data_IF_655478201612
#
_entry.id   IF_655478201612
#
_cell.length_a   1.000
_cell.length_b   1.000
_cell.length_c   1.000
_cell.angle_alpha   90.00
_cell.angle_beta   90.00
_cell.angle_gamma   90.00
#
_symmetry.space_group_name_H-M   'P 1'
#
loop_
_entity.id
_entity.type
_entity.pdbx_description
1 polymer ?
#
# COMPACT_ATOMS: atom_id res chain seq x y z
N UNK A 1 -28.12 7.64 -15.12
CA UNK A 1 -28.41 6.65 -14.14
C UNK A 1 -27.74 5.77 -14.19
N UNK A 2 -27.23 5.39 -15.15
CA UNK A 2 -25.94 3.85 -15.59
C UNK A 2 -24.46 4.79 -14.55
N UNK A 3 -23.81 5.67 -14.38
CA UNK A 3 -22.65 5.99 -13.91
C UNK A 3 -22.78 5.87 -12.51
N UNK A 4 -24.56 6.50 -11.77
CA UNK A 4 -25.07 6.68 -10.21
C UNK A 4 -25.13 5.16 -9.90
N UNK A 5 -25.48 4.30 -10.30
CA UNK A 5 -25.24 2.97 -10.03
C UNK A 5 -24.25 2.04 -9.87
N UNK A 6 -23.28 2.34 -11.23
CA UNK A 6 -21.75 1.98 -10.93
C UNK A 6 -21.32 2.41 -10.28
N UNK A 7 -21.22 4.37 -9.38
CA UNK A 7 -20.38 4.40 -8.18
C UNK A 7 -21.20 3.85 -7.08
N UNK A 8 -22.30 3.55 -7.25
CA UNK A 8 -22.78 2.98 -5.74
C UNK A 8 -22.44 1.72 -5.51
N UNK A 9 -22.34 0.69 -6.60
CA UNK A 9 -21.71 -0.62 -6.33
C UNK A 9 -20.07 -0.54 -5.67
N UNK A 10 -19.39 0.66 -6.59
CA UNK A 10 -18.14 0.36 -6.40
C UNK A 10 -17.67 0.91 -4.81
N UNK A 11 -18.53 2.39 -4.08
CA UNK A 11 -18.58 2.81 -3.48
C UNK A 11 -19.12 1.61 -2.11
N UNK A 12 -19.79 0.88 -2.51
CA UNK A 12 -20.57 0.39 -1.62
C UNK A 12 -19.54 -0.70 -1.34
N UNK A 13 -18.78 -1.27 -2.26
CA UNK A 13 -17.80 -2.52 -1.99
C UNK A 13 -16.39 -2.10 -1.43
N UNK A 14 -16.15 -0.77 -1.64
CA UNK A 14 -15.16 -0.24 -0.70
C UNK A 14 -15.76 -0.21 0.89
N UNK A 15 -16.62 0.78 0.95
CA UNK A 15 -17.12 0.51 2.84
C UNK A 15 -17.46 -1.26 2.98
N UNK A 16 -18.05 -2.38 2.46
CA UNK A 16 -17.59 -3.41 3.25
C UNK A 16 -16.67 -3.89 3.24
N UNK A 17 -15.14 -3.89 1.84
CA UNK A 17 -14.29 -4.44 2.02
C UNK A 17 -13.53 -4.05 3.22
N UNK A 18 -12.91 -2.51 2.93
CA UNK A 18 -12.50 -1.92 4.25
C UNK A 18 -12.58 -1.86 5.43
N UNK A 19 -14.00 -1.64 5.54
CA UNK A 19 -14.93 -0.93 7.34
C UNK A 19 -15.09 -2.75 7.67
N UNK A 20 -15.75 -3.39 7.01
CA UNK A 20 -16.13 -4.99 7.59
C UNK A 20 -15.23 -6.29 7.40
N UNK A 21 -14.66 -6.64 5.88
CA UNK A 21 -14.43 -7.40 5.88
C UNK A 21 -12.58 -7.69 5.98
N UNK A 22 -12.32 -6.63 5.67
CA UNK A 22 -10.80 -6.75 6.24
C UNK A 22 -10.25 -6.59 7.09
N UNK A 23 -11.37 -5.66 8.33
CA UNK A 23 -10.86 -5.97 9.57
C UNK A 23 -11.56 -6.87 10.11
N UNK A 24 -12.52 -7.88 10.12
CA UNK A 24 -12.65 -8.88 10.40
C UNK A 24 -11.88 -9.80 10.46
N UNK A 25 -11.62 -10.09 9.20
CA UNK A 25 -10.08 -10.88 8.33
C UNK A 25 -8.76 -10.89 9.41
N UNK A 26 -8.33 -9.62 9.70
CA UNK A 26 -7.40 -9.07 10.08
C UNK A 26 -7.49 -9.81 11.52
N UNK A 27 -8.46 -9.10 12.23
CA UNK A 27 -8.13 -9.69 13.57
C UNK A 27 -8.50 -11.49 13.72
N UNK A 28 -9.54 -12.02 12.91
CA UNK A 28 -9.58 -13.41 13.14
C UNK A 28 -8.26 -14.06 12.87
N UNK A 29 -7.64 -13.92 11.83
CA UNK A 29 -6.01 -14.39 11.31
C UNK A 29 -4.87 -13.89 12.48
N UNK A 30 -4.78 -12.86 13.00
CA UNK A 30 -4.02 -12.21 13.61
C UNK A 30 -3.97 -12.57 14.78
N UNK A 31 -5.01 -13.24 15.63
CA UNK A 31 -4.93 -13.21 17.30
C UNK A 31 -4.52 -14.59 17.11
N UNK A 32 -5.19 -15.74 16.24
CA UNK A 32 -4.54 -16.89 16.33
C UNK A 32 -2.76 -17.05 15.65
N UNK A 33 -2.36 -15.94 14.88
CA UNK A 33 -0.45 -16.03 14.42
C UNK A 33 0.14 -15.65 15.56
N UNK A 34 -0.23 -14.26 16.23
CA UNK A 34 0.66 -13.20 17.14
C UNK A 34 0.09 -12.81 17.91
N UNK A 35 0.61 -13.83 19.27
CA UNK A 35 0.01 -12.47 20.89
C UNK A 35 0.17 -10.84 20.54
N UNK A 36 1.35 -10.47 20.29
CA UNK A 36 1.44 -9.02 19.99
C UNK A 36 0.33 -8.54 19.37
N UNK A 37 -0.06 -8.97 18.04
CA UNK A 37 -1.16 -8.40 17.63
C UNK A 37 -2.26 -8.49 18.75
N UNK A 38 -2.84 -9.37 19.24
CA UNK A 38 -3.78 -10.09 20.14
C UNK A 38 -4.01 -8.64 21.14
N UNK A 39 -2.64 -7.98 21.51
CA UNK A 39 -2.47 -7.26 23.02
C UNK A 39 -2.21 -6.23 21.92
N UNK A 40 -2.26 -5.73 20.70
CA UNK A 40 -2.42 -4.65 20.09
C UNK A 40 -3.79 -4.18 19.71
N UNK A 41 -4.30 -5.52 19.56
CA UNK A 41 -6.33 -5.30 19.43
C UNK A 41 -6.77 -5.30 20.28
N UNK A 42 -6.33 -5.74 21.49
CA UNK A 42 -6.61 -6.04 22.79
C UNK A 42 -6.81 -4.47 23.43
N UNK A 43 -5.36 -3.82 23.48
CA UNK A 43 -5.28 -2.61 23.62
C UNK A 43 -5.86 -1.45 22.76
N UNK A 44 -6.33 -1.75 21.92
CA UNK A 44 -7.74 -1.28 20.45
C UNK A 44 -8.96 -1.52 21.26
N UNK A 45 -9.10 -1.23 22.23
CA UNK A 45 -10.89 -1.55 22.03
C UNK A 45 -11.92 -0.47 21.57
N UNK A 46 -11.22 0.25 20.77
CA UNK A 46 -12.17 1.07 19.83
C UNK A 46 -11.55 0.46 18.39
N UNK A 47 -10.89 -0.54 17.92
CA UNK A 47 -10.92 -1.42 16.69
C UNK A 47 -11.93 -1.35 15.60
N UNK A 48 -12.63 -2.75 16.55
CA UNK A 48 -14.22 -3.14 16.16
C UNK A 48 -15.12 -1.72 15.99
N UNK A 49 -15.04 -1.51 17.14
CA UNK A 49 -16.72 0.04 17.09
C UNK A 49 -16.13 0.61 16.05
N UNK A 50 -14.99 1.38 15.77
CA UNK A 50 -14.76 1.97 14.55
C UNK A 50 -14.40 2.15 13.55
N UNK A 51 -14.54 0.86 12.96
CA UNK A 51 -14.47 0.03 11.96
C UNK A 51 -16.29 0.01 11.71
N UNK A 52 -17.11 -0.70 12.49
CA UNK A 52 -18.98 -0.19 12.28
C UNK A 52 -19.25 1.07 11.94
N UNK A 53 -18.75 2.26 13.13
CA UNK A 53 -19.23 3.66 12.99
C UNK A 53 -18.74 4.23 11.40
N UNK A 54 -17.29 3.44 10.89
CA UNK A 54 -16.89 3.89 9.44
C UNK A 54 -17.70 3.23 8.44
N UNK A 55 -18.63 2.15 8.34
CA UNK A 55 -19.32 1.55 7.64
C UNK A 55 -20.47 2.52 7.38
N UNK A 56 -21.16 2.79 8.91
CA UNK A 56 -21.88 3.49 8.81
C UNK A 56 -22.14 4.90 8.28
N UNK A 57 -21.05 5.44 8.31
CA UNK A 57 -20.49 6.62 7.97
C UNK A 57 -20.57 6.47 6.40
N UNK A 58 -19.96 5.71 6.08
CA UNK A 58 -19.78 5.43 4.51
C UNK A 58 -21.56 5.24 3.59
N UNK A 59 -22.14 4.24 4.34
CA UNK A 59 -23.61 4.74 4.22
C UNK A 59 -24.16 5.60 3.82
N UNK A 60 -24.32 6.32 5.12
CA UNK A 60 -24.72 7.84 5.19
C UNK A 60 -24.52 8.76 3.93
N UNK A 61 -22.77 8.17 3.98
CA UNK A 61 -22.17 9.33 2.66
C UNK A 61 -22.75 8.40 1.02
N UNK A 62 -22.67 7.43 1.43
CA UNK A 62 -23.54 6.93 -0.53
C UNK A 62 -24.87 7.09 -0.35
N UNK A 63 -25.80 7.38 0.58
CA UNK A 63 -27.25 7.65 0.35
C UNK A 63 -27.15 9.13 0.43
N UNK A 64 -26.44 10.25 0.54
CA UNK A 64 -26.31 11.39 0.22
C UNK A 64 -25.94 11.57 -1.02
N UNK A 65 -24.79 10.41 -1.65
CA UNK A 65 -24.43 10.75 -3.34
C UNK A 65 -25.88 10.58 -4.30
N UNK A 66 -26.63 9.60 -3.60
CA UNK A 66 -27.65 9.14 -4.13
C UNK A 66 -29.29 10.05 -4.33
N UNK A 67 -29.42 10.20 -2.99
CA UNK A 67 -30.28 11.12 -3.31
C UNK A 67 -29.96 12.99 -3.54
N UNK A 68 -29.20 13.37 -3.10
CA UNK A 68 -28.53 14.73 -3.52
C UNK A 68 -27.95 14.46 -5.01
N UNK A 69 -27.54 16.32 -5.43
CA UNK A 69 -27.00 16.09 -6.70
C UNK A 69 -25.64 16.75 -6.47
N UNK A 70 -24.93 15.66 -5.01
CA UNK A 70 -23.57 15.69 -4.56
C UNK A 70 -22.78 15.25 -5.88
N UNK A 71 -23.14 14.45 -6.26
CA UNK A 71 -22.32 13.49 -7.59
C UNK A 71 -21.76 14.34 -8.78
N UNK A 72 -22.74 15.55 -8.82
CA UNK A 72 -22.97 16.61 -9.67
C UNK A 72 -21.29 17.83 -9.30
N UNK A 73 -21.27 18.07 -8.00
CA UNK A 73 -20.52 18.49 -7.53
C UNK A 73 -19.14 18.29 -7.29
N UNK A 74 -18.46 17.69 -8.47
CA UNK A 74 -17.76 16.78 -8.56
C UNK A 74 -15.86 16.90 -7.46
N UNK A 75 -15.92 18.04 -7.34
CA UNK A 75 -14.84 18.33 -6.60
C UNK A 75 -15.47 18.25 -4.87
N UNK A 76 -16.13 18.56 -4.29
CA UNK A 76 -16.33 17.90 -3.21
C UNK A 76 -16.55 16.08 -3.05
N UNK A 77 -17.51 15.71 -4.28
CA UNK A 77 -17.47 14.34 -4.30
C UNK A 77 -16.06 13.72 -3.63
N UNK A 78 -14.96 14.04 -4.61
CA UNK A 78 -14.11 13.85 -4.41
C UNK A 78 -13.30 13.68 -3.52
N UNK A 79 -13.41 15.13 -2.90
CA UNK A 79 -12.41 15.47 -1.53
C UNK A 79 -13.29 14.61 -0.44
N UNK A 80 -14.65 13.79 -0.70
CA UNK A 80 -15.17 13.31 0.37
C UNK A 80 -15.38 12.18 0.23
N UNK A 81 -14.97 11.33 -1.01
CA UNK A 81 -14.50 10.24 -1.01
C UNK A 81 -13.02 9.88 -0.40
N UNK A 82 -11.74 10.77 -0.79
CA UNK A 82 -10.27 10.76 -0.35
C UNK A 82 -10.23 10.86 0.92
N UNK A 83 -11.41 12.05 1.86
CA UNK A 83 -11.31 12.11 3.04
C UNK A 83 -12.07 10.88 3.61
N UNK A 84 -13.04 10.28 3.24
CA UNK A 84 -13.76 8.89 3.72
C UNK A 84 -12.53 7.90 3.66
N UNK A 85 -11.79 7.62 2.46
CA UNK A 85 -10.85 6.38 2.48
C UNK A 85 -9.34 7.03 3.54
N UNK A 86 -9.56 8.13 3.51
CA UNK A 86 -8.36 8.04 5.37
C UNK A 86 -8.48 7.93 6.47
N UNK A 87 -9.90 7.87 6.82
CA UNK A 87 -10.43 8.11 7.68
C UNK A 87 -10.70 6.35 7.73
N UNK A 88 -10.82 5.86 6.86
CA UNK A 88 -10.83 3.88 6.87
C UNK A 88 -9.49 3.78 7.11
N UNK A 89 -9.38 4.32 6.62
CA UNK A 89 -7.35 3.71 7.02
C UNK A 89 -6.77 3.77 8.59
N UNK A 90 -7.13 4.43 9.03
CA UNK A 90 -6.74 5.27 10.32
C UNK A 90 -6.85 4.75 11.43
N UNK A 91 -7.91 3.10 11.79
CA UNK A 91 -8.04 2.51 12.48
C UNK A 91 -6.77 1.10 12.21
N UNK A 92 -6.31 0.73 11.10
CA UNK A 92 -5.49 0.13 10.79
C UNK A 92 -3.96 0.91 10.97
N UNK A 93 -3.98 1.97 10.40
CA UNK A 93 -2.86 2.42 10.81
C UNK A 93 -1.99 2.55 12.74
N UNK A 94 -3.19 2.62 13.36
CA UNK A 94 -2.85 2.40 14.63
C UNK A 94 -2.97 1.28 15.06
N UNK A 95 -3.16 0.56 15.00
CA UNK A 95 -3.12 -1.20 15.06
C UNK A 95 -1.51 -1.46 14.81
N UNK A 96 -1.28 -1.43 13.51
CA UNK A 96 -0.07 -1.75 12.94
C UNK A 96 0.89 -1.13 13.27
N UNK A 97 0.74 0.09 13.65
CA UNK A 97 2.22 0.74 14.12
C UNK A 97 3.20 0.26 15.31
N UNK A 98 2.09 -0.26 16.02
CA UNK A 98 3.45 -0.87 17.15
C UNK A 98 3.83 -2.08 16.84
N UNK A 99 2.65 -3.03 15.96
CA UNK A 99 3.37 -4.16 15.90
C UNK A 99 4.34 -4.38 14.40
N UNK A 100 4.60 -3.05 13.83
CA UNK A 100 5.84 -3.36 12.92
C UNK A 100 6.74 -2.40 13.29
N UNK A 101 6.77 -1.81 14.67
CA UNK A 101 8.18 -1.17 15.33
C UNK A 101 8.29 -2.22 16.02
N UNK A 102 8.19 -3.48 16.40
CA UNK A 102 8.73 -4.32 17.89
C UNK A 102 8.91 -5.66 16.89
N UNK A 103 8.40 -5.69 15.70
CA UNK A 103 8.97 -7.15 15.16
C UNK A 103 10.82 -6.94 14.97
N UNK A 104 11.47 -8.07 15.75
CA UNK A 104 12.26 -8.31 15.98
C UNK A 104 13.02 -8.85 14.21
N UNK A 105 14.28 -7.43 14.11
CA UNK A 105 14.79 -8.26 12.70
C UNK A 105 15.68 -9.69 12.89
N UNK A 106 15.38 -10.92 12.83
CA UNK A 106 16.27 -12.21 12.02
C UNK A 106 16.78 -11.89 10.66
N UNK A 107 17.53 -10.98 10.75
CA UNK A 107 18.36 -10.63 9.20
C UNK A 107 19.52 -11.89 9.55
N UNK A 108 19.94 -12.72 8.92
CA UNK A 108 21.23 -13.48 8.57
C UNK A 108 21.88 -12.98 8.30
N UNK A 109 23.09 -12.51 9.43
CA UNK A 109 24.44 -12.30 9.17
C UNK A 109 25.42 -12.19 7.80
N UNK A 110 24.89 -13.00 7.09
CA UNK A 110 25.46 -13.08 5.54
C UNK A 110 24.30 -12.43 4.39
N UNK A 111 23.29 -11.77 5.06
CA UNK A 111 22.72 -10.83 4.06
C UNK A 111 22.83 -9.25 4.35
N UNK A 112 23.61 -9.11 5.66
CA UNK A 112 24.07 -7.82 6.42
C UNK A 112 25.07 -7.28 5.54
N UNK A 113 25.61 -8.18 5.35
CA UNK A 113 27.32 -7.46 4.19
C UNK A 113 27.51 -7.03 2.86
N UNK A 114 26.43 -7.29 2.30
CA UNK A 114 26.25 -6.76 1.21
C UNK A 114 25.46 -5.77 1.02
N UNK A 115 26.02 -4.78 0.13
CA UNK A 115 25.53 -3.13 -0.35
C UNK A 115 24.36 -3.70 -0.52
N UNK A 116 23.00 -3.00 -0.05
CA UNK A 116 21.72 -3.14 -0.22
C UNK A 116 21.47 -1.98 -1.86
N UNK A 117 20.60 -3.01 -2.54
CA UNK A 117 20.65 -2.16 -4.01
C UNK A 117 18.83 -2.35 -3.69
N UNK A 118 18.18 -1.74 -4.72
CA UNK A 118 16.89 -1.37 -4.83
C UNK A 118 16.30 -2.38 -5.18
N UNK A 119 17.03 -2.93 -6.39
CA UNK A 119 16.87 -4.18 -6.98
C UNK A 119 16.38 -5.54 -6.59
N UNK A 120 17.34 -5.62 -5.44
CA UNK A 120 17.34 -6.62 -4.46
C UNK A 120 15.91 -6.63 -3.55
N UNK A 121 15.43 -5.97 -3.67
CA UNK A 121 13.59 -5.62 -2.72
C UNK A 121 12.47 -5.27 -3.74
N UNK A 122 12.89 -5.03 -5.35
CA UNK A 122 11.78 -4.23 -6.13
C UNK A 122 12.24 -5.16 -7.42
N UNK A 123 11.63 -6.10 -7.96
CA UNK A 123 11.61 -6.39 -9.57
C UNK A 123 12.18 -5.29 -10.75
N UNK A 124 13.41 -5.47 -10.99
CA UNK A 124 13.71 -4.82 -12.27
C UNK A 124 12.09 -4.17 -13.09
N UNK A 125 11.69 -5.11 -13.52
CA UNK A 125 10.48 -5.25 -13.90
C UNK A 125 9.18 -4.06 -13.96
N UNK A 126 9.13 -4.13 -12.24
CA UNK A 126 8.23 -3.04 -11.39
C UNK A 126 8.63 -1.67 -11.71
N UNK A 127 9.66 -1.14 -11.46
CA UNK A 127 11.30 -0.71 -11.45
C UNK A 127 10.51 0.03 -12.45
N UNK A 128 11.07 -0.95 -14.02
CA UNK A 128 10.97 -0.03 -15.31
C UNK A 128 9.65 0.21 -15.37
N UNK A 129 8.30 -0.37 -15.36
CA UNK A 129 7.09 -0.15 -15.64
C UNK A 129 6.77 1.03 -14.57
N UNK A 130 6.73 1.70 -13.57
CA UNK A 130 7.04 2.55 -12.55
C UNK A 130 7.59 4.17 -13.11
N UNK A 131 8.54 3.67 -13.63
CA UNK A 131 9.35 4.76 -14.45
C UNK A 131 8.73 5.10 -15.86
N UNK A 132 8.25 4.26 -16.62
CA UNK A 132 7.66 4.51 -17.71
C UNK A 132 6.45 4.95 -17.92
N UNK A 133 5.68 4.50 -16.47
CA UNK A 133 4.34 4.76 -16.50
C UNK A 133 4.67 6.95 -16.25
N UNK A 134 5.58 6.65 -14.82
CA UNK A 134 5.81 8.50 -14.77
C UNK A 134 6.33 9.35 -15.83
N UNK A 135 7.42 8.74 -16.50
CA UNK A 135 7.63 9.48 -17.79
C UNK A 135 7.26 9.41 -18.11
N UNK A 136 6.26 8.66 -18.96
CA UNK A 136 5.41 8.49 -20.64
C UNK A 136 4.13 9.82 -19.76
N UNK A 137 3.87 10.06 -18.44
CA UNK A 137 3.12 10.60 -18.06
C UNK A 137 3.10 12.36 -18.18
N UNK A 138 4.52 12.52 -17.77
CA UNK A 138 4.77 13.65 -17.87
C UNK A 138 5.47 14.30 -19.43
N UNK A 139 5.95 13.30 -20.41
CA UNK A 139 6.31 13.04 -21.15
C UNK A 139 4.56 14.00 -22.35
N UNK A 140 3.88 12.87 -22.21
CA UNK A 140 2.14 13.30 -22.53
C UNK A 140 1.95 14.41 -22.09
N UNK A 141 1.73 14.93 -21.23
CA UNK A 141 1.44 16.51 -20.43
C UNK A 141 2.02 17.60 -21.27
N UNK A 142 3.58 17.33 -21.03
CA UNK A 142 4.37 18.36 -22.07
C UNK A 142 4.04 18.71 -23.39
N UNK A 143 3.67 17.07 -23.80
CA UNK A 143 3.53 17.37 -25.52
C UNK A 143 1.98 18.21 -25.45
N UNK A 144 1.08 18.08 -24.46
CA UNK A 144 -0.15 18.81 -24.79
C UNK A 144 -0.12 19.94 -24.21
N UNK A 145 0.83 20.45 -23.96
CA UNK A 145 1.04 22.09 -22.75
C UNK A 145 1.13 23.11 -24.28
N UNK A 146 0.19 24.09 -24.24
CA UNK A 146 -0.21 25.20 -24.89
C UNK A 146 0.21 26.33 -24.62
N UNK A 147 1.97 26.38 -23.84
CA UNK A 147 2.27 27.42 -23.34
C UNK A 147 1.45 28.29 -21.98
N UNK A 148 0.24 27.57 -21.65
CA UNK A 148 -0.25 28.66 -20.93
C UNK A 148 -0.49 27.56 -19.20
N UNK A 149 -0.45 28.39 -18.15
CA UNK A 149 0.03 27.69 -16.52
C UNK A 149 -1.56 28.09 -16.50
N UNK A 150 -2.30 27.18 -16.67
CA UNK A 150 -3.93 26.71 -16.51
C UNK A 150 -3.89 25.59 -15.09
N UNK A 151 -5.27 25.48 -14.97
CA UNK A 151 -5.68 24.74 -13.57
C UNK A 151 -5.04 22.89 -14.70
N UNK A 152 -4.94 22.69 -15.69
CA UNK A 152 -4.49 21.54 -16.25
C UNK A 152 -2.95 21.35 -15.64
N UNK A 153 -2.39 22.28 -16.01
CA UNK A 153 -0.40 22.49 -15.61
C UNK A 153 -0.37 22.57 -14.32
N UNK A 154 -1.20 22.82 -13.28
CA UNK A 154 -1.11 22.62 -11.88
C UNK A 154 -0.85 21.13 -11.34
N UNK A 155 -1.38 20.24 -12.18
CA UNK A 155 -1.71 18.68 -11.96
C UNK A 155 0.15 18.26 -12.22
N UNK A 156 0.57 18.89 -13.04
CA UNK A 156 1.90 18.41 -13.68
C UNK A 156 3.38 18.45 -12.00
N UNK A 157 3.22 19.80 -11.67
CA UNK A 157 4.02 20.03 -10.55
C UNK A 157 3.29 19.10 -9.46
N UNK A 158 2.44 18.90 -9.20
CA UNK A 158 1.61 18.13 -8.04
C UNK A 158 2.00 16.70 -8.24
N UNK A 159 2.10 16.01 -9.39
CA UNK A 159 2.74 14.88 -9.73
C UNK A 159 4.00 14.34 -9.57
N UNK A 160 4.97 15.85 -10.55
CA UNK A 160 6.19 15.43 -9.77
C UNK A 160 6.73 15.82 -8.63
N UNK A 161 6.48 16.50 -7.80
CA UNK A 161 6.52 16.73 -6.51
C UNK A 161 6.18 14.92 -5.32
N UNK A 162 4.59 14.61 -5.89
CA UNK A 162 4.57 13.33 -5.06
C UNK A 162 5.70 12.29 -5.71
N UNK A 163 5.65 11.80 -7.16
CA UNK A 163 6.67 10.88 -7.62
C UNK A 163 8.17 11.31 -6.96
N UNK A 164 8.60 12.20 -7.31
CA UNK A 164 10.17 12.74 -6.22
C UNK A 164 9.91 12.63 -4.65
N UNK A 165 9.07 12.98 -3.89
CA UNK A 165 8.45 12.39 -2.80
C UNK A 165 8.74 11.11 -2.70
N UNK A 166 8.58 10.06 -2.97
CA UNK A 166 8.04 8.53 -3.45
C UNK A 166 9.83 8.10 -3.30
N UNK A 167 10.52 8.67 -4.62
CA UNK A 167 11.53 8.00 -4.90
C UNK A 167 13.14 9.07 -3.85
N UNK A 168 12.45 10.32 -3.44
CA UNK A 168 13.16 11.08 -2.47
C UNK A 168 13.24 10.27 -1.33
N UNK A 169 12.17 9.63 -0.70
CA UNK A 169 12.15 8.66 0.68
C UNK A 169 12.77 7.27 0.79
N UNK A 170 12.81 6.91 -0.66
CA UNK A 170 13.16 5.49 -0.87
C UNK A 170 14.72 5.45 -1.36
N UNK A 171 15.47 6.08 -1.87
CA UNK A 171 16.83 6.52 -1.99
C UNK A 171 17.37 7.32 -0.52
N UNK A 172 17.23 8.37 0.04
CA UNK A 172 17.34 8.88 1.40
C UNK A 172 17.38 7.29 2.11
N UNK A 173 16.37 6.57 2.74
CA UNK A 173 16.42 5.41 3.14
C UNK A 173 17.32 4.65 2.92
N UNK A 174 17.70 4.33 1.64
CA UNK A 174 18.85 3.48 1.35
C UNK A 174 20.45 4.17 1.48
N UNK A 175 20.29 5.18 1.33
CA UNK A 175 21.83 6.00 1.72
C UNK A 175 21.90 5.91 3.23
N UNK A 176 20.75 6.00 4.02
CA UNK A 176 20.74 5.88 5.37
C UNK A 176 21.42 3.72 5.97
N UNK A 177 20.70 3.36 5.70
CA UNK A 177 20.78 1.99 5.53
C UNK A 177 22.35 1.49 5.35
N UNK A 178 23.21 2.28 4.05
CA UNK A 178 24.85 1.93 3.25
C UNK A 178 25.71 2.50 4.63
N UNK A 179 25.18 3.32 5.59
CA UNK A 179 25.64 4.43 6.23
C UNK A 179 25.46 3.76 7.81
N UNK A 180 24.37 3.16 8.31
CA UNK A 180 24.27 2.85 9.17
C UNK A 180 25.19 1.56 9.98
N UNK A 181 25.49 1.38 10.93
CA UNK A 181 26.78 0.43 11.68
C UNK A 181 25.77 -0.84 11.10
N UNK A 182 26.51 -2.02 11.88
CA UNK A 182 26.05 -3.81 11.32
C UNK A 182 24.72 -4.06 11.71
N UNK A 183 24.47 -3.61 13.39
CA UNK A 183 23.17 -4.23 14.02
C UNK A 183 22.33 -2.98 13.18
N UNK A 184 22.15 -1.95 13.39
CA UNK A 184 20.99 -0.96 12.71
C UNK A 184 20.83 -0.90 10.73
N UNK A 185 21.52 -1.78 10.51
CA UNK A 185 21.99 -2.25 9.06
C UNK A 185 20.54 -2.78 8.91
N UNK A 186 20.71 -3.95 9.72
CA UNK A 186 19.61 -5.24 9.36
C UNK A 186 18.36 -4.75 9.29
N UNK A 187 17.96 -3.90 10.49
CA UNK A 187 16.69 -3.28 10.54
C UNK A 187 16.35 -2.12 9.32
N UNK A 188 17.67 -1.27 9.10
CA UNK A 188 17.32 -0.33 7.56
C UNK A 188 16.92 -1.41 6.37
N UNK A 189 17.56 -2.76 6.34
CA UNK A 189 17.33 -3.39 5.18
C UNK A 189 15.95 -4.04 4.99
N UNK A 190 15.68 -4.48 5.94
CA UNK A 190 14.49 -4.76 6.88
C UNK A 190 13.10 -3.72 6.30
N UNK A 191 13.29 -2.54 6.90
CA UNK A 191 12.37 -1.60 6.76
C UNK A 191 12.58 -1.29 4.85
N UNK A 192 13.44 -1.35 4.21
CA UNK A 192 13.65 -0.87 3.10
C UNK A 192 12.76 -2.27 1.90
N UNK A 193 13.22 -3.66 2.71
CA UNK A 193 12.39 -4.62 2.02
C UNK A 193 10.91 -4.50 1.68
N UNK A 194 10.32 -3.91 3.12
CA UNK A 194 8.88 -4.12 3.20
C UNK A 194 8.20 -2.62 2.50
N UNK A 195 9.26 -1.28 2.32
CA UNK A 195 8.51 -0.01 2.52
C UNK A 195 8.98 -0.07 0.68
N UNK A 196 9.91 -0.71 -0.13
CA UNK A 196 10.16 0.00 -1.32
C UNK A 196 9.08 -0.85 -2.39
N UNK A 197 8.85 -2.22 -2.16
CA UNK A 197 7.80 -2.56 -3.19
C UNK A 197 6.29 -1.90 -3.06
N UNK A 198 5.69 -1.29 -1.28
CA UNK A 198 4.92 -0.82 -1.77
C UNK A 198 4.70 0.60 -2.20
N UNK A 199 5.82 1.26 -2.35
CA UNK A 199 6.29 2.40 -2.75
C UNK A 199 6.34 2.82 -4.63
N UNK A 200 6.74 1.61 -4.97
CA UNK A 200 7.07 0.89 -6.27
C UNK A 200 5.60 1.12 -6.81
N UNK A 201 4.71 0.39 -6.35
CA UNK A 201 3.20 0.14 -6.26
C UNK A 201 2.44 1.23 -6.40
N UNK A 202 2.59 1.81 -5.47
CA UNK A 202 2.22 3.85 -5.60
C UNK A 202 1.81 4.24 -6.48
N UNK A 203 3.59 4.70 -6.55
CA UNK A 203 3.65 5.49 -8.01
C UNK A 203 3.53 4.60 -8.90
N UNK A 204 3.32 2.88 -9.07
CA UNK A 204 2.60 2.64 -10.83
C UNK A 204 1.20 3.40 -10.28
N UNK A 205 0.54 3.22 -9.27
CA UNK A 205 -1.37 3.32 -9.22
C UNK A 205 -1.50 4.85 -9.47
N UNK A 206 -0.63 5.64 -8.60
CA UNK A 206 -0.82 7.40 -9.10
C UNK A 206 -0.38 7.35 -10.65
N UNK A 207 0.35 7.03 -11.11
CA UNK A 207 0.72 7.37 -12.55
C UNK A 207 -0.29 6.86 -13.42
N UNK A 208 -0.90 5.50 -12.92
CA UNK A 208 -2.43 4.68 -13.67
C UNK A 208 -3.40 5.57 -13.46
N UNK A 209 -3.78 6.21 -12.37
CA UNK A 209 -5.27 7.33 -11.94
C UNK A 209 -4.79 8.43 -13.01
N UNK A 210 -3.51 8.76 -12.94
CA UNK A 210 -3.83 10.37 -13.52
C UNK A 210 -3.82 10.05 -15.12
N UNK A 211 -3.06 8.88 -15.75
CA UNK A 211 -3.26 8.90 -16.89
C UNK A 211 -5.36 8.08 -17.41
N UNK A 212 -5.35 7.36 -16.72
CA UNK A 212 -7.00 7.25 -16.39
C UNK A 212 -7.65 7.88 -16.02
N UNK A 213 -7.80 9.27 -15.74
CA UNK A 213 -8.05 10.60 -15.39
C UNK A 213 -8.12 11.30 -16.81
N UNK A 214 -7.22 11.23 -17.33
CA UNK A 214 -6.51 12.11 -18.74
C UNK A 214 -7.75 11.33 -19.97
N UNK A 215 -7.75 9.96 -20.12
CA UNK A 215 -8.30 9.37 -20.45
C UNK A 215 -9.87 9.27 -20.77
N UNK A 216 -10.41 9.85 -19.24
CA UNK A 216 -11.74 10.00 -19.03
C UNK A 216 -12.05 11.26 -19.47
N UNK A 217 -10.91 12.34 -19.55
CA UNK A 217 -11.63 13.88 -19.84
C UNK A 217 -11.74 14.18 -21.51
N UNK A 218 -10.97 13.03 -21.82
CA UNK A 218 -10.58 13.23 -23.66
C UNK A 218 -11.60 12.26 -24.03
N UNK A 219 -12.62 11.45 -23.55
CA UNK A 219 -13.53 10.83 -23.67
C UNK A 219 -14.82 11.31 -23.35
N UNK A 220 -14.74 12.65 -22.74
CA UNK A 220 -16.00 13.71 -22.12
C UNK A 220 -16.81 12.67 -20.74
N UNK A 221 -16.13 11.14 -20.79
CA UNK A 221 -16.99 10.55 -19.71
C UNK A 221 -16.41 11.01 -18.09
N UNK A 222 -16.48 12.22 -17.74
CA UNK A 222 -16.25 12.91 -16.41
C UNK A 222 -17.17 12.01 -15.30
N UNK A 223 -18.41 11.88 -15.56
CA UNK A 223 -19.05 11.41 -14.68
C UNK A 223 -19.07 10.31 -13.88
N UNK A 224 -17.47 9.16 -14.66
CA UNK A 224 -16.85 8.24 -13.79
C UNK A 224 -15.81 8.16 -13.22
N UNK A 225 -15.14 9.55 -12.68
CA UNK A 225 -13.88 9.81 -11.74
C UNK A 225 -14.28 9.94 -10.82
N UNK A 226 -15.68 9.71 -10.01
CA UNK A 226 -15.68 9.10 -8.38
C UNK A 226 -15.51 7.59 -8.47
N UNK A 227 -15.78 6.88 -9.38
CA UNK A 227 -15.74 5.33 -9.30
C UNK A 227 -14.56 5.00 -9.71
N UNK A 228 -13.61 5.83 -10.64
CA UNK A 228 -12.31 5.56 -10.80
C UNK A 228 -11.58 6.24 -9.60
N UNK A 229 -11.61 7.30 -8.87
CA UNK A 229 -11.12 7.21 -7.56
C UNK A 229 -11.67 6.19 -6.43
N UNK A 230 -12.41 5.76 -6.05
CA UNK A 230 -12.89 5.21 -5.06
C UNK A 230 -12.38 3.30 -5.34
N UNK A 231 -12.35 3.03 -6.65
CA UNK A 231 -11.78 1.95 -7.03
C UNK A 231 -10.48 1.93 -7.11
N UNK A 232 -9.82 3.04 -7.70
CA UNK A 232 -8.07 3.23 -7.51
C UNK A 232 -7.78 2.77 -5.90
N UNK A 233 -8.74 3.88 -4.96
CA UNK A 233 -8.86 3.56 -3.49
C UNK A 233 -8.44 2.50 -2.57
N UNK A 234 -9.69 1.77 -3.19
CA UNK A 234 -9.79 0.50 -2.73
C UNK A 234 -8.82 -0.72 -3.30
N UNK A 235 -8.08 -0.79 -4.82
CA UNK A 235 -6.97 -1.12 -4.69
C UNK A 235 -5.44 -0.93 -3.96
N UNK A 236 -5.10 0.48 -3.34
CA UNK A 236 -4.44 0.81 -2.61
C UNK A 236 -4.56 0.32 -0.98
N UNK A 237 -5.78 0.30 -0.27
CA UNK A 237 -5.69 -0.49 0.55
C UNK A 237 -5.70 -1.96 0.55
N UNK A 238 -6.21 -2.70 -0.08
CA UNK A 238 -5.93 -4.02 -0.89
C UNK A 238 -4.49 -3.92 -0.91
N UNK A 239 -3.50 -3.07 -1.36
CA UNK A 239 -2.17 -3.48 -1.97
C UNK A 239 -1.43 -3.28 0.00
N UNK A 240 -2.01 -2.21 0.30
CA UNK A 240 -1.42 -2.02 1.67
C UNK A 240 -1.77 -2.93 2.68
N UNK A 241 -2.80 -3.65 3.19
CA UNK A 241 -3.26 -4.54 4.40
C UNK A 241 -2.47 -5.79 3.41
N UNK A 242 -2.53 -6.47 2.42
CA UNK A 242 -2.10 -7.06 1.73
C UNK A 242 -0.52 -7.44 2.16
N UNK A 243 0.70 -6.17 2.09
CA UNK A 243 1.74 -6.15 2.74
C UNK A 243 1.94 -5.86 4.52
N UNK A 244 1.29 -5.44 4.95
CA UNK A 244 0.88 -5.79 6.45
C UNK A 244 0.82 -7.23 6.50
N UNK A 245 -0.07 -8.16 5.95
CA UNK A 245 -0.28 -9.18 6.26
C UNK A 245 1.23 -10.33 5.86
N UNK A 246 1.73 -9.85 4.80
CA UNK A 246 3.13 -10.35 4.40
C UNK A 246 4.11 -10.38 5.75
N UNK A 247 4.16 -9.02 6.07
CA UNK A 247 5.30 -8.92 6.58
C UNK A 247 5.52 -9.43 7.96
N UNK A 248 4.25 -9.72 8.62
CA UNK A 248 3.92 -10.19 10.14
C UNK A 248 3.94 -12.09 9.91
N UNK A 249 3.58 -12.38 8.91
CA UNK A 249 3.62 -13.86 9.08
C UNK A 249 5.55 -14.21 8.99
N UNK A 250 6.51 -13.57 8.02
CA UNK A 250 7.55 -13.79 7.87
C UNK A 250 8.58 -13.75 9.55
N UNK A 251 7.85 -13.05 10.81
CA UNK A 251 8.63 -13.12 12.19
C UNK A 251 8.30 -14.41 12.88
N UNK A 252 7.12 -15.22 12.67
CA UNK A 252 6.69 -16.16 13.30
C UNK A 252 7.58 -17.72 13.03
N UNK A 253 7.79 -17.72 12.29
CA UNK A 253 8.61 -18.98 11.35
C UNK A 253 10.15 -19.29 12.04
N UNK A 254 10.80 -18.08 13.26
CA UNK A 254 11.85 -19.01 13.65
C UNK A 254 11.89 -19.61 14.72
N UNK A 255 12.03 -20.97 14.77
CA UNK A 255 12.04 -21.83 15.88
C UNK A 255 13.16 -21.37 17.00
N UNK A 256 12.22 -21.23 18.04
CA UNK A 256 13.17 -21.14 19.32
C UNK A 256 13.74 -22.00 19.21
N UNK A 257 15.30 -22.25 18.99
CA UNK A 257 16.25 -23.41 19.43
C UNK A 257 16.22 -24.00 20.85
N UNK A 258 15.67 -24.79 21.07
CA UNK A 258 15.61 -25.16 22.06
C UNK A 258 16.32 -26.24 22.46
N UNK A 259 17.98 -25.65 22.37
CA UNK A 259 19.26 -26.55 23.49
C UNK A 259 19.95 -26.97 21.53
N UNK A 260 20.49 -26.15 21.22
CA UNK A 260 21.60 -26.87 20.15
C UNK A 260 22.07 -28.41 20.71
N UNK A 261 21.58 -29.80 19.78
CA UNK A 261 22.56 -30.60 20.33
C UNK A 261 23.98 -29.99 18.79
N UNK A 262 24.61 -30.50 20.29
CA UNK A 262 26.24 -30.32 19.10
C UNK A 262 26.78 -31.39 18.15
N UNK A 263 25.92 -30.99 16.79
CA UNK A 263 26.27 -31.43 15.22
C UNK A 263 27.60 -30.82 14.59
N UNK A 264 29.08 -31.83 14.90
CA UNK A 264 29.88 -31.33 13.81
C UNK A 264 29.64 -32.30 13.03
N UNK A 265 29.10 -31.10 11.86
CA UNK A 265 29.19 -31.77 10.40
C UNK A 265 28.40 -30.93 9.45
N UNK A 266 28.55 -29.83 8.92
CA UNK A 266 27.62 -29.00 7.89
C UNK A 266 28.01 -29.41 6.19
N UNK A 267 26.86 -29.80 5.95
CA UNK A 267 26.92 -29.60 4.08
C UNK A 267 26.36 -28.39 3.43
N UNK A 268 26.83 -27.98 2.42
CA UNK A 268 26.92 -26.63 2.10
C UNK A 268 25.92 -27.26 0.78
N UNK A 269 24.82 -26.86 0.68
CA UNK A 269 23.86 -26.91 -0.48
C UNK A 269 22.50 -26.04 -0.40
N UNK A 270 21.88 -25.82 0.69
CA UNK A 270 20.62 -25.65 1.50
C UNK A 270 19.53 -24.22 0.37
N UNK A 271 20.76 -22.84 -0.17
CA UNK A 271 19.80 -21.78 -0.07
C UNK A 271 18.83 -21.40 -1.78
N UNK A 272 18.74 -22.87 -2.41
CA UNK A 272 17.60 -22.48 -3.81
C UNK A 272 16.60 -23.09 -3.62
N UNK A 273 16.30 -23.53 -2.35
CA UNK A 273 14.66 -24.32 -2.12
C UNK A 273 13.89 -23.64 -1.48
N UNK A 274 13.94 -22.17 -1.29
CA UNK A 274 13.31 -21.37 -0.49
C UNK A 274 12.64 -21.03 -1.49
N UNK A 275 12.85 -20.47 -2.90
CA UNK A 275 12.24 -19.80 -3.71
C UNK A 275 11.25 -20.55 -4.65
N UNK A 276 11.74 -21.48 -4.93
CA UNK A 276 10.67 -22.94 -5.50
C UNK A 276 9.19 -23.41 -5.20
N UNK A 277 9.48 -23.10 -3.55
CA UNK A 277 7.95 -23.75 -3.07
C UNK A 277 7.21 -22.53 -2.86
N UNK A 278 7.29 -21.25 -3.05
CA UNK A 278 6.49 -20.20 -3.23
C UNK A 278 5.49 -20.20 -4.10
N UNK A 279 6.38 -20.64 -5.17
CA UNK A 279 4.67 -20.97 -6.79
C UNK A 279 3.87 -21.81 -6.60
N UNK A 280 4.35 -22.98 -6.26
CA UNK A 280 3.66 -24.06 -6.13
C UNK A 280 2.08 -23.76 -4.94
N UNK A 281 2.22 -23.08 -4.05
CA UNK A 281 0.66 -23.10 -2.98
C UNK A 281 0.05 -22.13 -3.75
N UNK A 282 0.16 -21.59 -5.36
CA UNK A 282 -0.82 -20.71 -5.81
C UNK A 282 -1.59 -21.44 -7.24
N UNK A 283 -1.22 -22.52 -7.05
CA UNK A 283 -2.15 -23.15 -8.74
C UNK A 283 -3.05 -24.16 -7.85
#
# INVERSE_FOLDING_TARGET
>A
MLTVIVFAVVFASQIYLLSVHLPRKLTARRAAESPEWQQALQTSRFYAPANIALAVAGAILLSAFLFTDALAAMTPALLAIGGYFFLQMAPLAIVAGPVLARSPATANAADVSRPARLADFVSPLLMGLAVALAVGYLATQSALWDGTWDKRMLKVPIFAAVQLFLVGNLTWQLAATRRAAEADRAEGIQALASMAPMFTLLSIGISGYYFGKDILFALEVQALRPVMMSAFLQLLALLAIHHVFHCAVSSSDTPRSTKAPAVTGWPRSGLLRCHRARLSRWT
#
